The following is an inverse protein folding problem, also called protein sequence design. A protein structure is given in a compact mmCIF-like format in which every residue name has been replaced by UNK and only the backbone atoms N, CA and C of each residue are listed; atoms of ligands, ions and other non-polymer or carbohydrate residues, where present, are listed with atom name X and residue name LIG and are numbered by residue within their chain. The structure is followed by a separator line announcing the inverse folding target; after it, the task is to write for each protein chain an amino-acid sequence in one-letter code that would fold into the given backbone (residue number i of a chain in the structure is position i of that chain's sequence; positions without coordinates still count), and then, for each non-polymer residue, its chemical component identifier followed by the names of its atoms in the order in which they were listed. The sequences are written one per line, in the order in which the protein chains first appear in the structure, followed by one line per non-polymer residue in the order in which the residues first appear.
data_IF_224754480937
#
_entry.id   IF_224754480937
#
_cell.length_a   1.000
_cell.length_b   1.000
_cell.length_c   1.000
_cell.angle_alpha   90.00
_cell.angle_beta   90.00
_cell.angle_gamma   90.00
#
_symmetry.space_group_name_H-M   'P 1'
#
loop_
_entity.id
_entity.type
_entity.pdbx_description
1 polymer ?
#
# COMPACT_ATOMS: atom_id res chain seq x y z
N UNK A 1 -42.11 64.04 11.04
CA UNK A 1 -42.15 63.80 9.60
C UNK A 1 -41.24 63.72 8.86
N UNK A 2 -40.95 62.77 7.83
CA UNK A 2 -40.49 62.27 6.73
C UNK A 2 -39.59 60.77 6.73
N UNK A 3 -40.67 59.66 6.62
CA UNK A 3 -39.77 58.29 6.01
C UNK A 3 -40.15 58.62 4.75
N UNK A 4 -39.39 58.84 3.89
CA UNK A 4 -39.50 57.22 3.16
C UNK A 4 -38.03 57.19 2.66
N UNK A 5 -36.53 56.34 2.79
CA UNK A 5 -35.70 55.91 1.95
C UNK A 5 -35.31 54.36 2.83
N UNK A 6 -35.85 53.51 2.75
CA UNK A 6 -35.55 52.13 3.13
C UNK A 6 -36.39 50.61 2.64
N UNK A 7 -36.82 51.19 1.22
CA UNK A 7 -37.68 50.22 0.86
C UNK A 7 -37.11 49.74 -0.58
N UNK A 8 -35.94 50.09 -0.94
CA UNK A 8 -35.54 49.35 -2.28
C UNK A 8 -33.92 48.92 -2.45
N UNK A 9 -33.20 48.51 -1.44
CA UNK A 9 -31.94 47.50 -1.17
C UNK A 9 -32.21 46.22 -1.21
N UNK A 10 -33.33 45.56 -1.64
CA UNK A 10 -33.53 44.12 -0.82
C UNK A 10 -34.07 43.36 -2.17
N UNK A 11 -33.98 44.04 -3.03
CA UNK A 11 -33.97 43.19 -4.74
C UNK A 11 -32.57 42.94 -5.18
N UNK A 12 -31.44 43.09 -4.91
CA UNK A 12 -30.49 42.93 -5.39
C UNK A 12 -29.35 41.88 -5.26
N UNK A 13 -29.70 40.69 -4.29
CA UNK A 13 -29.43 39.07 -3.92
C UNK A 13 -30.06 37.95 -4.65
N UNK A 14 -30.79 37.97 -5.54
CA UNK A 14 -31.66 37.09 -6.17
C UNK A 14 -30.90 36.39 -7.41
N UNK A 15 -30.00 37.40 -7.98
CA UNK A 15 -28.98 36.43 -9.25
C UNK A 15 -28.76 34.78 -8.55
N UNK A 16 -28.71 34.03 -9.25
CA UNK A 16 -28.29 32.95 -9.81
C UNK A 16 -27.48 33.23 -10.15
N UNK A 17 -26.10 32.41 -8.87
CA UNK A 17 -24.60 32.36 -9.32
C UNK A 17 -24.66 32.00 -10.90
N UNK A 18 -23.80 32.79 -11.73
CA UNK A 18 -23.84 32.28 -13.17
C UNK A 18 -23.13 30.82 -12.86
N UNK A 19 -24.10 29.97 -13.52
CA UNK A 19 -23.76 28.43 -13.21
C UNK A 19 -22.04 28.60 -14.17
N UNK A 20 -21.05 28.07 -12.97
CA UNK A 20 -20.02 27.98 -13.49
C UNK A 20 -19.52 26.49 -14.85
N UNK A 21 -19.62 27.26 -15.80
CA UNK A 21 -19.18 26.12 -17.05
C UNK A 21 -18.51 25.00 -16.60
N UNK A 22 -17.43 25.73 -16.33
CA UNK A 22 -15.96 24.98 -15.79
C UNK A 22 -16.49 24.01 -14.75
N UNK A 23 -16.92 24.80 -13.54
CA UNK A 23 -17.10 24.21 -12.16
C UNK A 23 -18.47 23.08 -12.46
N UNK A 24 -19.60 23.00 -12.87
CA UNK A 24 -20.05 21.94 -13.62
C UNK A 24 -19.49 20.61 -14.81
N UNK A 25 -18.82 21.08 -15.79
CA UNK A 25 -18.09 20.45 -16.50
C UNK A 25 -17.22 19.07 -16.00
N UNK A 26 -16.97 19.84 -15.07
CA UNK A 26 -15.88 18.72 -13.73
C UNK A 26 -16.10 18.36 -13.05
N UNK A 27 -17.91 18.09 -12.54
CA UNK A 27 -19.10 17.16 -11.41
C UNK A 27 -18.35 15.89 -12.49
N UNK A 28 -17.57 14.81 -11.62
CA UNK A 28 -17.52 13.59 -11.90
C UNK A 28 -18.84 12.65 -12.21
N UNK A 29 -19.23 12.22 -13.00
CA UNK A 29 -20.57 11.50 -13.42
C UNK A 29 -21.49 11.84 -14.67
N UNK A 30 -20.38 12.28 -15.55
CA UNK A 30 -21.10 12.98 -17.10
C UNK A 30 -21.01 11.30 -18.06
N UNK A 31 -21.81 11.27 -18.89
CA UNK A 31 -21.67 10.32 -19.84
C UNK A 31 -21.10 10.92 -21.03
N UNK A 32 -20.35 9.72 -21.38
CA UNK A 32 -19.42 10.26 -22.68
C UNK A 32 -19.69 10.83 -24.02
N UNK A 33 -21.45 10.74 -24.18
CA UNK A 33 -22.35 11.68 -25.21
C UNK A 33 -22.16 13.04 -24.63
N UNK A 34 -22.37 13.37 -22.74
CA UNK A 34 -22.43 14.53 -22.37
C UNK A 34 -20.71 15.23 -22.60
N UNK A 35 -19.94 14.62 -22.54
CA UNK A 35 -18.59 14.70 -22.67
C UNK A 35 -17.91 15.32 -24.22
N UNK A 36 -18.52 14.82 -25.16
CA UNK A 36 -18.45 14.75 -26.82
C UNK A 36 -18.79 16.54 -26.93
N UNK A 37 -19.83 16.83 -26.04
CA UNK A 37 -20.94 18.31 -26.31
C UNK A 37 -19.65 19.56 -25.68
N UNK A 38 -18.73 18.57 -24.92
CA UNK A 38 -17.66 19.78 -24.37
C UNK A 38 -17.24 20.68 -25.47
N UNK A 39 -16.77 22.10 -25.59
CA UNK A 39 -16.70 22.66 -26.70
C UNK A 39 -15.26 22.71 -26.81
N UNK A 40 -14.18 22.52 -25.63
CA UNK A 40 -12.92 22.34 -25.22
C UNK A 40 -12.58 21.46 -24.93
N UNK A 41 -11.23 20.89 -26.00
CA UNK A 41 -10.76 19.50 -25.77
C UNK A 41 -10.56 19.23 -24.60
N UNK A 42 -9.57 20.44 -24.16
CA UNK A 42 -8.83 20.54 -22.23
C UNK A 42 -10.16 20.00 -21.27
N UNK A 43 -11.18 20.29 -21.50
CA UNK A 43 -11.86 20.03 -20.68
C UNK A 43 -12.93 18.72 -20.55
N UNK A 44 -12.99 18.21 -21.81
CA UNK A 44 -13.50 17.19 -22.29
C UNK A 44 -12.92 15.77 -22.05
N UNK A 45 -11.32 16.04 -22.12
CA UNK A 45 -10.49 14.94 -21.58
C UNK A 45 -10.75 14.39 -20.41
N UNK A 46 -10.34 15.82 -19.08
CA UNK A 46 -11.16 14.79 -17.91
C UNK A 46 -12.58 14.92 -17.14
N UNK A 47 -13.38 14.90 -18.21
CA UNK A 47 -14.65 14.77 -18.20
C UNK A 47 -14.56 13.38 -18.28
N UNK A 48 -13.90 12.60 -19.22
CA UNK A 48 -13.66 10.91 -20.19
C UNK A 48 -12.89 10.35 -18.69
N UNK A 49 -12.00 11.04 -18.86
CA UNK A 49 -10.98 10.46 -17.26
C UNK A 49 -12.24 9.67 -16.07
N UNK A 50 -12.94 10.97 -16.09
CA UNK A 50 -14.14 10.75 -14.91
C UNK A 50 -14.96 9.60 -15.49
N UNK A 51 -15.77 9.66 -16.20
CA UNK A 51 -16.52 8.76 -17.14
C UNK A 51 -16.17 6.76 -17.05
N UNK A 52 -14.47 6.80 -17.52
CA UNK A 52 -13.72 6.03 -16.99
C UNK A 52 -13.53 5.39 -15.30
N UNK A 53 -13.14 6.67 -14.50
CA UNK A 53 -13.43 6.32 -13.55
C UNK A 53 -14.40 6.10 -12.60
N UNK A 54 -15.90 6.45 -13.12
CA UNK A 54 -17.47 5.89 -12.19
C UNK A 54 -17.34 4.15 -12.93
N UNK A 55 -16.71 4.47 -14.49
CA UNK A 55 -17.46 2.82 -15.33
C UNK A 55 -16.74 2.11 -14.28
N UNK A 56 -15.45 2.15 -14.03
CA UNK A 56 -14.48 1.07 -13.48
C UNK A 56 -15.04 0.98 -12.07
N UNK A 57 -15.50 1.57 -10.73
CA UNK A 57 -16.31 1.85 -9.79
C UNK A 57 -17.65 1.18 -10.05
N UNK A 58 -18.02 1.39 -10.78
CA UNK A 58 -19.48 0.10 -11.33
C UNK A 58 -19.04 -1.33 -12.12
N UNK A 59 -17.94 -1.13 -12.10
CA UNK A 59 -17.74 -2.32 -13.05
C UNK A 59 -17.70 -2.90 -14.95
N UNK A 60 -18.10 -1.51 -15.19
CA UNK A 60 -18.33 -1.63 -16.59
C UNK A 60 -17.15 -1.42 -17.61
N UNK A 61 -16.39 -1.78 -17.48
CA UNK A 61 -14.73 -2.46 -18.26
C UNK A 61 -15.18 -1.90 -19.81
N UNK A 62 -15.80 -1.81 -20.70
CA UNK A 62 -16.33 -1.75 -21.78
C UNK A 62 -16.78 -0.33 -21.76
N UNK A 63 -17.51 0.28 -21.08
CA UNK A 63 -17.69 1.57 -20.82
C UNK A 63 -16.25 2.45 -20.68
N UNK A 64 -15.25 1.60 -19.76
CA UNK A 64 -13.82 2.27 -18.51
C UNK A 64 -13.34 1.98 -19.86
N UNK A 65 -13.24 1.05 -21.02
CA UNK A 65 -12.37 1.23 -22.11
C UNK A 65 -12.62 2.01 -23.42
N UNK A 66 -13.69 2.01 -23.57
CA UNK A 66 -14.60 3.04 -24.46
C UNK A 66 -13.78 4.71 -24.24
N UNK A 67 -14.17 5.03 -22.50
CA UNK A 67 -14.13 6.26 -22.56
C UNK A 67 -12.00 6.71 -22.60
N UNK A 68 -11.77 5.45 -22.53
CA UNK A 68 -10.21 6.10 -22.68
C UNK A 68 -9.25 6.02 -23.91
N UNK A 69 -10.17 4.95 -25.02
CA UNK A 69 -9.88 4.92 -25.99
C UNK A 69 -10.76 6.54 -27.12
N UNK A 70 -11.12 7.19 -26.32
CA UNK A 70 -11.87 8.75 -27.10
C UNK A 70 -10.47 9.80 -26.20
N UNK A 71 -9.48 9.35 -25.44
CA UNK A 71 -8.67 10.60 -24.84
C UNK A 71 -7.06 10.19 -25.82
N UNK A 72 -6.72 11.59 -26.15
CA UNK A 72 -5.65 11.53 -26.71
C UNK A 72 -4.66 10.30 -26.25
N UNK A 73 -3.74 9.90 -27.22
CA UNK A 73 -2.55 9.02 -26.92
C UNK A 73 -1.19 10.29 -25.79
N UNK A 74 -0.75 9.54 -24.87
CA UNK A 74 0.02 10.01 -24.18
C UNK A 74 -0.31 10.35 -22.95
N UNK A 75 0.05 11.09 -21.89
CA UNK A 75 -0.18 11.71 -20.30
C UNK A 75 -1.41 11.34 -19.87
N UNK A 76 -2.50 11.59 -20.54
CA UNK A 76 -3.81 12.01 -20.27
C UNK A 76 -4.27 10.67 -20.42
N UNK A 77 -3.99 9.73 -21.81
CA UNK A 77 -4.72 8.86 -21.78
C UNK A 77 -4.16 7.68 -20.63
N UNK A 78 -2.99 8.01 -20.42
CA UNK A 78 -2.20 7.08 -19.08
C UNK A 78 -2.82 6.92 -18.16
N UNK A 79 -2.92 8.52 -17.59
CA UNK A 79 -3.94 8.56 -16.37
C UNK A 79 -5.31 8.46 -16.25
N UNK A 80 -5.98 8.04 -17.85
CA UNK A 80 -7.28 7.86 -17.80
C UNK A 80 -7.28 6.08 -17.37
N UNK A 81 -6.14 5.09 -18.03
CA UNK A 81 -6.24 3.70 -17.48
C UNK A 81 -5.63 3.56 -16.27
N UNK A 82 -5.08 4.98 -15.22
CA UNK A 82 -4.59 4.73 -13.93
C UNK A 82 -5.88 4.90 -13.29
N UNK A 83 -6.63 5.37 -13.71
CA UNK A 83 -7.91 5.94 -12.68
C UNK A 83 -8.92 4.62 -12.86
N UNK A 84 -9.30 4.28 -14.19
CA UNK A 84 -9.89 2.96 -14.46
C UNK A 84 -9.83 2.08 -13.39
N UNK A 85 -8.13 1.71 -13.14
CA UNK A 85 -7.91 0.53 -12.93
C UNK A 85 -7.99 0.66 -11.39
N UNK A 86 -7.32 1.63 -10.99
CA UNK A 86 -7.59 2.17 -9.39
C UNK A 86 -9.12 1.63 -8.70
N UNK A 87 -10.32 2.02 -9.56
CA UNK A 87 -11.44 2.09 -9.29
C UNK A 87 -12.11 0.49 -9.68
N UNK A 88 -11.73 0.01 -10.63
CA UNK A 88 -12.06 -1.43 -11.13
C UNK A 88 -11.27 -2.51 -9.51
N UNK A 89 -9.70 -1.97 -9.25
CA UNK A 89 -9.04 -2.87 -8.03
C UNK A 89 -9.95 -2.61 -6.91
N UNK A 90 -10.53 -1.30 -6.44
CA UNK A 90 -11.25 -1.09 -5.12
C UNK A 90 -13.28 -1.25 -5.37
N UNK A 91 -13.27 -1.68 -6.44
CA UNK A 91 -14.44 -2.49 -6.92
C UNK A 91 -14.45 -4.48 -7.00
N UNK A 92 -13.57 -4.81 -6.88
CA UNK A 92 -12.68 -6.34 -6.54
C UNK A 92 -12.82 -7.01 -7.84
N UNK A 93 -12.57 -6.12 -9.05
CA UNK A 93 -12.20 -6.90 -10.34
C UNK A 93 -10.93 -6.71 -10.93
N UNK A 94 -9.97 -7.37 -10.00
CA UNK A 94 -8.59 -7.71 -9.85
C UNK A 94 -7.62 -7.86 -11.14
N UNK A 95 -8.33 -8.65 -11.71
CA UNK A 95 -7.80 -9.54 -12.95
C UNK A 95 -7.82 -7.65 -14.33
N UNK A 96 -8.96 -7.14 -14.53
CA UNK A 96 -9.44 -6.20 -14.90
C UNK A 96 -8.95 -4.97 -14.59
N UNK A 97 -8.57 -4.57 -13.30
CA UNK A 97 -7.34 -3.57 -13.13
C UNK A 97 -6.24 -3.54 -13.47
N UNK A 98 -5.69 -4.62 -13.46
CA UNK A 98 -4.39 -5.03 -13.55
C UNK A 98 -4.22 -4.75 -15.30
N UNK A 99 -5.10 -5.19 -16.13
CA UNK A 99 -4.96 -5.23 -17.42
C UNK A 99 -4.90 -3.34 -17.76
N UNK A 100 -5.66 -2.38 -16.77
CA UNK A 100 -5.85 -1.06 -17.07
C UNK A 100 -4.31 -0.56 -16.80
N UNK A 101 -3.39 -0.71 -15.60
CA UNK A 101 -2.57 -0.62 -15.35
C UNK A 101 -1.78 -1.29 -16.11
N UNK A 102 -1.08 -1.89 -16.63
CA UNK A 102 -0.49 -2.31 -17.49
C UNK A 102 -0.48 -1.26 -18.84
N UNK A 103 -1.53 -0.64 -18.88
CA UNK A 103 -1.38 0.26 -20.01
C UNK A 103 -1.78 1.83 -19.34
N UNK A 104 -1.38 1.63 -18.50
CA UNK A 104 -1.23 3.16 -17.73
C UNK A 104 0.35 4.02 -17.59
N UNK A 105 1.52 3.22 -18.57
CA UNK A 105 2.63 4.09 -19.06
C UNK A 105 3.38 4.22 -18.01
N UNK A 106 3.75 5.74 -17.82
CA UNK A 106 4.65 5.92 -16.83
C UNK A 106 4.06 6.23 -15.02
N UNK A 107 2.34 6.27 -15.02
CA UNK A 107 2.09 5.74 -14.04
C UNK A 107 1.39 4.44 -12.88
N UNK A 108 1.73 3.25 -14.04
CA UNK A 108 1.13 1.83 -13.87
C UNK A 108 2.04 1.26 -12.73
N UNK A 109 3.03 1.72 -12.10
CA UNK A 109 3.61 1.31 -10.56
C UNK A 109 2.73 2.15 -9.80
N UNK A 110 2.32 2.84 -9.75
CA UNK A 110 1.24 3.65 -8.88
C UNK A 110 -0.24 2.70 -8.91
N UNK A 111 -0.41 2.92 -10.50
CA UNK A 111 -1.72 2.02 -10.14
C UNK A 111 -1.81 0.75 -9.91
N UNK A 112 -0.84 0.07 -9.73
CA UNK A 112 -0.79 -1.58 -9.58
C UNK A 112 -0.90 -1.59 -8.20
N UNK A 113 0.00 -0.60 -7.51
CA UNK A 113 -0.15 -0.23 -5.85
C UNK A 113 -1.30 0.49 -5.34
N UNK A 114 -2.01 0.99 -5.82
CA UNK A 114 -3.65 1.63 -6.08
C UNK A 114 -4.86 1.12 -5.63
N UNK A 115 -4.56 0.16 -7.34
CA UNK A 115 -5.62 -0.98 -7.05
C UNK A 115 -5.42 -2.26 -5.96
N UNK A 116 -3.77 -2.55 -5.82
CA UNK A 116 -3.58 -4.09 -4.93
C UNK A 116 -4.18 -3.29 -3.36
N UNK A 117 -4.23 -1.92 -2.82
CA UNK A 117 -4.42 -1.44 -2.03
C UNK A 117 -5.97 -1.55 -1.72
N UNK A 118 -6.59 -1.02 -2.95
CA UNK A 118 -8.15 -1.57 -2.72
C UNK A 118 -8.48 -2.64 -3.01
N UNK A 119 -7.90 -3.88 -3.15
CA UNK A 119 -8.22 -5.12 -3.20
C UNK A 119 -9.36 -5.94 -1.70
N UNK A 120 -10.48 -6.32 -2.05
CA UNK A 120 -11.02 -7.02 -0.55
C UNK A 120 -10.21 -8.33 -0.31
N UNK A 121 -10.27 -8.46 0.58
CA UNK A 121 -10.31 -9.72 1.49
C UNK A 121 -10.90 -10.97 0.41
N UNK A 122 -10.26 -11.95 0.56
CA UNK A 122 -11.22 -13.05 -0.33
C UNK A 122 -11.98 -13.63 0.80
N UNK A 123 -13.28 -13.65 0.69
CA UNK A 123 -14.25 -14.55 1.27
C UNK A 123 -13.89 -15.72 1.38
N UNK A 124 -14.14 -16.06 2.75
CA UNK A 124 -13.91 -17.48 3.42
C UNK A 124 -12.16 -17.90 3.21
N UNK A 125 -11.15 -17.45 3.08
CA UNK A 125 -9.94 -17.78 3.35
C UNK A 125 -9.44 -17.32 4.61
N UNK A 126 -8.60 -18.33 4.67
CA UNK A 126 -8.04 -18.71 6.28
C UNK A 126 -7.14 -19.24 6.72
N UNK A 127 -5.74 -18.68 7.27
CA UNK A 127 -4.52 -19.48 7.81
C UNK A 127 -4.80 -20.90 8.54
N UNK A 128 -5.80 -20.92 8.69
CA UNK A 128 -6.41 -22.40 9.36
C UNK A 128 -6.85 -23.22 8.45
N UNK A 129 -6.84 -22.96 7.33
CA UNK A 129 -7.08 -24.31 6.28
C UNK A 129 -5.80 -23.84 4.94
N UNK A 130 -4.60 -24.22 5.13
CA UNK A 130 -3.54 -23.99 4.80
C UNK A 130 -3.22 -24.51 2.97
N UNK A 131 -4.01 -25.85 2.92
CA UNK A 131 -4.15 -26.28 1.11
C UNK A 131 -5.02 -25.20 0.87
N UNK A 132 -5.87 -24.71 0.66
CA UNK A 132 -6.89 -23.92 0.42
C UNK A 132 -6.60 -22.45 0.00
N UNK A 133 -5.80 -22.17 1.21
CA UNK A 133 -5.11 -20.75 1.29
C UNK A 133 -4.24 -20.54 0.42
N UNK A 134 -2.96 -21.76 0.10
CA UNK A 134 -1.73 -21.86 -0.51
C UNK A 134 -2.69 -22.19 -2.32
N UNK A 135 -3.76 -23.03 -2.29
CA UNK A 135 -4.29 -22.86 -4.01
C UNK A 135 -4.86 -21.67 -4.35
N UNK A 136 -5.42 -21.22 -3.82
CA UNK A 136 -6.08 -19.86 -3.50
C UNK A 136 -4.70 -18.37 -4.31
N UNK A 137 -4.21 -18.67 -3.44
CA UNK A 137 -2.84 -17.44 -3.19
C UNK A 137 -2.05 -17.66 -5.07
N UNK A 138 -2.26 -19.19 -5.42
CA UNK A 138 -1.43 -19.71 -6.31
C UNK A 138 -2.02 -19.05 -7.84
N UNK A 139 -3.59 -19.21 -7.61
CA UNK A 139 -4.68 -18.85 -8.33
C UNK A 139 -4.44 -17.21 -8.60
N UNK A 140 -4.34 -16.70 -7.65
CA UNK A 140 -3.95 -14.98 -7.41
C UNK A 140 -2.94 -14.51 -8.72
N UNK A 141 -1.67 -15.56 -7.89
CA UNK A 141 -0.58 -14.95 -8.77
C UNK A 141 -0.51 -15.36 -10.44
N UNK A 142 -1.46 -16.55 -10.52
CA UNK A 142 -1.41 -16.66 -12.41
C UNK A 142 -2.27 -15.41 -12.89
N UNK A 143 -3.19 -15.05 -11.80
CA UNK A 143 -4.51 -13.39 -12.53
C UNK A 143 -3.31 -12.45 -12.27
N UNK A 144 -2.37 -12.12 -11.01
CA UNK A 144 -1.37 -11.38 -11.54
C UNK A 144 -0.43 -11.17 -12.35
N UNK A 145 0.26 -12.34 -13.00
CA UNK A 145 0.87 -12.25 -14.24
C UNK A 145 0.38 -12.07 -15.44
N UNK A 146 -0.71 -12.83 -15.33
CA UNK A 146 -1.25 -12.71 -16.79
C UNK A 146 -1.84 -11.11 -16.93
N UNK A 147 -2.68 -10.57 -16.10
CA UNK A 147 -3.09 -9.05 -15.84
C UNK A 147 -1.97 -7.98 -16.00
N UNK A 148 -0.74 -8.47 -15.58
CA UNK A 148 0.34 -7.71 -16.15
C UNK A 148 1.52 -7.87 -17.20
N UNK A 149 0.56 -8.41 -17.79
CA UNK A 149 1.04 -9.00 -18.96
C UNK A 149 1.23 -7.65 -20.33
N UNK A 150 2.90 -7.24 -20.67
CA UNK A 150 2.63 -6.07 -21.92
C UNK A 150 2.62 -4.95 -21.13
N UNK A 151 2.43 -4.93 -19.91
CA UNK A 151 3.35 -3.71 -18.29
C UNK A 151 4.67 -3.40 -19.17
N UNK A 152 5.01 -2.05 -18.64
CA UNK A 152 6.20 -1.47 -18.84
C UNK A 152 7.63 -1.76 -18.12
N UNK A 153 8.60 -2.00 -18.75
CA UNK A 153 9.82 -2.88 -17.94
C UNK A 153 9.90 -2.41 -16.62
N UNK A 154 9.73 -3.72 -16.04
CA UNK A 154 9.96 -3.38 -13.92
C UNK A 154 8.55 -3.44 -13.33
N UNK A 155 7.20 -3.35 -13.76
CA UNK A 155 6.05 -3.21 -13.77
C UNK A 155 5.48 -4.22 -13.45
N UNK A 156 5.51 -5.31 -14.46
CA UNK A 156 5.33 -6.63 -14.45
C UNK A 156 6.19 -7.45 -12.59
N UNK A 157 7.29 -7.27 -12.62
CA UNK A 157 8.17 -7.70 -11.08
C UNK A 157 7.53 -7.36 -9.99
N UNK A 158 7.68 -6.27 -10.08
CA UNK A 158 7.55 -5.26 -8.58
C UNK A 158 5.95 -5.29 -8.54
N UNK A 159 4.88 -5.39 -9.56
CA UNK A 159 3.42 -4.90 -9.37
C UNK A 159 2.61 -6.30 -8.47
N UNK A 160 3.39 -7.91 -9.76
CA UNK A 160 3.48 -8.87 -8.66
C UNK A 160 3.53 -9.16 -7.12
N UNK A 161 4.88 -8.69 -6.94
CA UNK A 161 5.47 -8.91 -5.33
C UNK A 161 4.79 -7.84 -4.33
N UNK A 162 4.05 -6.70 -5.19
CA UNK A 162 3.22 -5.59 -4.58
C UNK A 162 1.85 -6.14 -4.24
N UNK A 163 1.00 -7.08 -5.16
CA UNK A 163 0.13 -7.64 -5.24
C UNK A 163 0.12 -9.09 -4.40
N UNK A 164 1.29 -9.74 -4.32
CA UNK A 164 1.53 -10.99 -3.34
C UNK A 164 1.61 -10.42 -2.06
N UNK A 165 2.03 -9.18 -1.28
CA UNK A 165 2.34 -8.86 -0.20
C UNK A 165 0.99 -7.99 0.45
N UNK A 166 -0.01 -7.89 -0.64
CA UNK A 166 -1.58 -7.61 -0.16
C UNK A 166 -2.06 -8.74 0.20
N UNK A 167 -1.91 -9.93 -0.89
CA UNK A 167 -3.08 -11.05 -0.81
C UNK A 167 -2.72 -11.67 0.65
N UNK A 168 -1.55 -12.20 1.22
CA UNK A 168 -0.96 -12.64 2.43
C UNK A 168 -1.00 -11.15 3.48
N UNK A 169 -0.99 -10.29 3.22
CA UNK A 169 -1.66 -9.29 3.92
C UNK A 169 -2.88 -9.39 5.29
N UNK A 170 -4.20 -9.79 3.20
CA UNK A 170 -5.42 -9.81 3.78
C UNK A 170 -5.88 -11.48 4.48
N UNK A 171 -4.97 -12.65 4.29
CA UNK A 171 -5.07 -13.47 4.88
C UNK A 171 -4.42 -13.91 6.36
N UNK A 172 -3.29 -13.15 6.74
CA UNK A 172 -3.23 -13.22 8.28
C UNK A 172 -3.59 -12.21 9.12
N UNK A 173 -3.63 -10.74 8.34
CA UNK A 173 -3.50 -9.60 9.47
C UNK A 173 -4.68 -9.12 9.60
N UNK A 174 -5.30 -9.45 11.17
CA UNK A 174 -6.45 -9.37 11.58
C UNK A 174 -7.34 -10.83 11.39
N UNK A 175 -6.54 -11.81 11.15
CA UNK A 175 -7.07 -13.28 11.01
C UNK A 175 -7.69 -13.44 12.73
N UNK A 176 -7.29 -13.25 13.53
CA UNK A 176 -6.91 -13.59 15.18
C UNK A 176 -6.46 -15.52 15.13
N UNK A 177 -5.39 -15.46 13.72
CA UNK A 177 -4.84 -16.98 14.26
C UNK A 177 -3.25 -16.59 13.62
N UNK A 178 -2.02 -16.92 14.54
CA UNK A 178 -0.58 -16.48 14.17
C UNK A 178 -0.16 -18.22 13.92
N UNK A 179 -1.13 -19.07 13.09
CA UNK A 179 -0.97 -20.48 12.69
C UNK A 179 0.53 -20.05 11.47
N UNK A 180 1.91 -20.70 12.02
CA UNK A 180 2.68 -20.86 10.77
C UNK A 180 2.43 -21.53 9.72
N UNK A 181 1.03 -22.27 9.94
CA UNK A 181 1.28 -23.66 8.66
C UNK A 181 0.89 -22.95 7.06
N UNK A 182 0.54 -22.49 6.81
CA UNK A 182 0.05 -21.47 5.83
C UNK A 182 1.43 -20.77 5.05
N UNK A 183 2.34 -20.38 5.93
CA UNK A 183 3.43 -19.16 5.66
C UNK A 183 4.86 -20.30 5.37
N UNK A 184 4.74 -21.37 6.08
CA UNK A 184 5.57 -22.33 5.67
C UNK A 184 5.81 -23.05 4.38
N UNK A 185 4.79 -23.82 4.42
CA UNK A 185 4.21 -24.01 3.03
C UNK A 185 4.29 -23.21 2.00
N UNK A 186 4.55 -22.04 1.96
CA UNK A 186 4.86 -20.49 1.19
C UNK A 186 5.67 -21.19 0.53
N UNK A 187 6.34 -21.58 -0.98
CA UNK A 187 7.84 -21.57 -1.42
C UNK A 187 7.46 -20.31 -2.12
N UNK A 188 9.32 -20.40 -2.83
CA UNK A 188 9.22 -19.44 -3.94
C UNK A 188 9.27 -17.75 -4.10
N UNK A 189 8.48 -17.32 -4.55
CA UNK A 189 7.83 -15.87 -4.72
C UNK A 189 6.86 -15.88 -3.79
N UNK A 190 6.53 -16.48 -3.10
CA UNK A 190 5.40 -16.45 -2.17
C UNK A 190 5.97 -15.81 -0.54
N UNK A 191 7.15 -16.85 -0.15
CA UNK A 191 7.40 -17.66 0.68
C UNK A 191 8.19 -15.91 1.68
N UNK A 192 8.71 -14.86 1.13
CA UNK A 192 9.27 -13.76 1.50
C UNK A 192 7.39 -13.40 2.86
N UNK A 193 6.40 -12.61 1.76
CA UNK A 193 5.21 -12.29 1.48
C UNK A 193 4.80 -12.85 2.98
N UNK A 194 4.81 -14.19 2.86
CA UNK A 194 3.83 -14.96 3.88
C UNK A 194 4.38 -14.74 5.28
N UNK A 195 6.05 -15.04 5.42
CA UNK A 195 6.52 -14.70 6.87
C UNK A 195 6.54 -13.31 7.27
N UNK A 196 5.75 -12.25 6.57
CA UNK A 196 6.20 -10.73 6.93
C UNK A 196 4.47 -10.98 7.30
N UNK A 197 3.84 -11.50 6.14
CA UNK A 197 1.80 -11.39 7.14
C UNK A 197 1.80 -12.42 8.06
N UNK A 198 2.57 -13.15 8.20
CA UNK A 198 2.07 -13.99 9.99
C UNK A 198 3.13 -13.54 10.88
N UNK A 199 4.12 -12.97 10.50
CA UNK A 199 5.02 -11.78 11.37
C UNK A 199 3.86 -10.62 12.02
N UNK A 200 3.60 -10.25 11.09
CA UNK A 200 2.50 -8.71 11.74
C UNK A 200 1.36 -9.48 12.56
N UNK A 201 0.82 -10.77 12.04
CA UNK A 201 -0.43 -11.45 13.10
C UNK A 201 0.61 -11.91 14.27
N UNK A 202 1.33 -12.24 14.18
CA UNK A 202 2.54 -12.51 15.37
C UNK A 202 2.38 -11.93 16.33
N UNK A 203 2.51 -10.55 15.96
CA UNK A 203 3.40 -9.23 16.74
C UNK A 203 2.13 -8.76 17.35
N UNK A 204 1.23 -8.40 16.63
CA UNK A 204 -0.37 -8.38 17.41
C UNK A 204 -0.83 -9.18 18.56
N UNK A 205 -0.76 -10.56 18.27
CA UNK A 205 -1.53 -11.54 18.92
C UNK A 205 -0.31 -11.54 20.30
N UNK A 206 1.01 -11.94 19.93
CA UNK A 206 1.78 -12.26 21.09
C UNK A 206 1.29 -11.20 22.66
N UNK A 207 1.50 -10.03 22.10
CA UNK A 207 1.36 -8.78 23.17
C UNK A 207 2.59 -9.18 24.04
N UNK A 208 3.99 -9.36 23.48
CA UNK A 208 5.11 -9.67 24.29
C UNK A 208 5.83 -8.29 24.71
N UNK A 209 6.64 -8.37 25.45
CA UNK A 209 7.94 -7.14 25.11
C UNK A 209 8.78 -7.07 24.41
N UNK A 210 9.26 -6.13 23.25
CA UNK A 210 9.12 -6.09 22.24
C UNK A 210 11.04 -7.10 21.97
N UNK A 211 12.18 -7.17 23.13
CA UNK A 211 13.30 -7.70 23.10
C UNK A 211 12.61 -9.16 22.95
N UNK A 212 11.69 -9.79 23.30
CA UNK A 212 11.09 -11.30 23.61
C UNK A 212 10.20 -11.86 22.25
N UNK A 213 9.92 -10.81 21.56
CA UNK A 213 9.42 -10.94 20.28
C UNK A 213 10.09 -11.89 19.61
N UNK A 214 10.94 -11.64 18.90
CA UNK A 214 11.98 -12.19 17.86
C UNK A 214 12.17 -13.85 18.37
N UNK A 215 13.07 -14.05 19.33
CA UNK A 215 12.88 -15.52 20.15
C UNK A 215 11.53 -16.29 20.21
N UNK A 216 9.89 -15.67 20.52
CA UNK A 216 9.35 -16.33 20.85
C UNK A 216 8.65 -16.56 19.25
N UNK A 217 8.57 -15.82 18.06
CA UNK A 217 8.14 -16.16 17.12
C UNK A 217 8.83 -17.21 16.39
N UNK A 218 10.40 -16.70 16.55
CA UNK A 218 11.28 -18.47 16.17
C UNK A 218 10.76 -19.64 16.49
N UNK A 219 10.07 -19.93 18.15
CA UNK A 219 10.17 -20.59 18.76
C UNK A 219 8.45 -21.60 18.25
N UNK A 220 7.64 -20.64 17.82
CA UNK A 220 6.36 -21.07 17.45
C UNK A 220 6.33 -21.23 15.74
N UNK A 221 7.68 -20.61 15.11
CA UNK A 221 7.97 -21.04 13.96
C UNK A 221 8.88 -22.32 13.96
N UNK A 222 9.54 -22.88 14.87
CA UNK A 222 10.15 -24.47 15.42
C UNK A 222 8.78 -25.25 15.33
N UNK A 223 7.94 -24.48 15.76
CA UNK A 223 7.12 -25.79 16.23
C UNK A 223 6.98 -26.24 17.83
N UNK A 224 7.89 -25.25 18.66
CA UNK A 224 8.68 -25.44 19.97
C UNK A 224 7.46 -24.87 21.10
N UNK A 225 6.69 -24.00 20.54
CA UNK A 225 5.67 -23.26 21.19
C UNK A 225 4.16 -22.94 20.47
N UNK A 226 3.38 -23.12 21.02
CA UNK A 226 1.93 -23.20 20.67
C UNK A 226 1.96 -21.17 19.86
N UNK A 227 1.02 -21.60 18.61
CA UNK A 227 1.02 -19.77 17.97
C UNK A 227 0.28 -19.21 19.09
N UNK A 228 -0.03 -18.16 18.85
CA UNK A 228 -0.94 -17.17 19.84
C UNK A 228 -2.11 -16.96 18.76
N UNK A 229 -2.94 -16.84 19.20
CA UNK A 229 -4.78 -16.66 19.31
C UNK A 229 -5.47 -15.81 19.18
N UNK A 230 -5.92 -14.87 19.01
CA UNK A 230 -6.97 -14.55 19.70
C UNK A 230 -8.74 -13.75 18.89
N UNK A 231 -9.13 -12.87 19.63
CA UNK A 231 -9.93 -12.33 18.65
C UNK A 231 -10.08 -11.69 16.94
N UNK A 232 -10.45 -12.06 16.34
CA UNK A 232 -10.42 -11.54 14.94
C UNK A 232 -10.61 -10.22 14.46
N UNK A 233 -9.99 -9.08 13.70
CA UNK A 233 -10.27 -7.63 14.12
C UNK A 233 -11.85 -8.01 13.01
N UNK A 234 -12.88 -6.64 12.96
CA UNK A 234 -13.87 -6.68 12.64
C UNK A 234 -13.12 -6.72 10.95
N UNK A 235 -13.87 -6.70 9.67
CA UNK A 235 -13.57 -6.08 8.65
C UNK A 235 -13.58 -4.43 8.65
N UNK A 236 -12.39 -4.16 7.65
CA UNK A 236 -11.78 -2.94 7.90
C UNK A 236 -10.14 -2.78 7.38
N UNK A 237 -10.35 -0.78 7.16
CA UNK A 237 -9.01 -0.53 7.16
C UNK A 237 -7.92 -1.14 7.98
N UNK A 238 -7.06 -1.84 7.84
CA UNK A 238 -5.94 -2.45 8.76
C UNK A 238 -4.68 -1.25 8.89
N UNK A 239 -4.52 -0.37 9.94
CA UNK A 239 -4.01 0.81 9.97
C UNK A 239 -2.52 0.20 10.94
N UNK A 240 -1.66 1.00 10.28
CA UNK A 240 -0.46 0.24 10.94
C UNK A 240 0.97 1.67 10.08
N UNK A 241 2.01 1.85 11.29
CA UNK A 241 3.11 2.58 10.09
C UNK A 241 3.75 1.44 8.90
N UNK A 242 3.66 2.06 7.62
CA UNK A 242 4.10 1.72 6.39
C UNK A 242 5.81 2.10 6.29
N UNK A 243 6.62 1.01 5.98
CA UNK A 243 7.92 1.39 5.62
C UNK A 243 7.78 2.22 4.49
N UNK A 244 8.83 3.23 4.37
CA UNK A 244 9.05 3.96 2.75
C UNK A 244 10.11 2.99 1.75
N UNK A 245 9.94 2.70 0.33
CA UNK A 245 10.34 1.95 -0.12
C UNK A 245 12.26 2.25 -0.04
N UNK A 246 12.71 2.64 1.33
CA UNK A 246 14.59 2.78 1.29
C UNK A 246 15.30 1.91 0.79
N UNK A 247 16.29 1.64 -0.05
CA UNK A 247 16.92 0.64 -0.14
C UNK A 247 18.26 1.19 -0.68
N UNK A 248 19.08 1.02 0.67
CA UNK A 248 21.04 1.34 0.58
C UNK A 248 21.35 1.09 -0.48
N UNK A 249 21.90 1.98 -1.51
CA UNK A 249 22.75 1.44 -2.92
C UNK A 249 23.67 0.18 -2.49
N UNK A 250 24.50 0.01 -1.90
CA UNK A 250 25.23 -0.84 -0.90
C UNK A 250 24.70 -2.63 -1.02
N UNK A 251 23.03 -2.37 -0.76
CA UNK A 251 21.93 -3.27 -0.30
C UNK A 251 21.38 -3.76 -1.91
N UNK A 252 21.33 -2.70 -2.86
CA UNK A 252 20.16 -2.85 -3.46
C UNK A 252 20.40 -4.50 -4.93
N UNK A 253 21.56 -4.89 -4.82
CA UNK A 253 21.62 -6.19 -5.19
C UNK A 253 20.81 -7.42 -4.21
N UNK A 254 20.52 -6.89 -3.29
CA UNK A 254 20.16 -8.07 -2.30
C UNK A 254 18.84 -8.59 -2.40
N UNK A 255 18.51 -9.41 -2.20
CA UNK A 255 16.80 -9.64 -2.42
C UNK A 255 15.72 -8.90 -1.41
N UNK A 256 14.59 -8.19 -2.08
CA UNK A 256 13.81 -7.52 -1.72
C UNK A 256 12.28 -7.90 -1.60
N UNK A 257 11.42 -7.40 -0.55
CA UNK A 257 10.09 -8.01 -0.96
C UNK A 257 9.25 -7.00 -0.67
N UNK A 258 8.36 -6.57 -1.56
CA UNK A 258 7.03 -5.75 -0.92
C UNK A 258 6.61 -6.10 0.58
N UNK A 259 6.21 -4.72 1.01
CA UNK A 259 5.42 -4.90 2.28
C UNK A 259 4.30 -3.98 2.11
N UNK A 260 3.20 -4.45 2.62
CA UNK A 260 1.77 -3.37 2.73
C UNK A 260 1.86 -2.30 2.66
N UNK A 261 1.38 -1.20 2.05
CA UNK A 261 1.76 -0.08 2.11
C UNK A 261 2.80 0.99 1.33
N UNK A 262 3.23 -0.08 0.61
CA UNK A 262 4.17 0.04 -0.52
C UNK A 262 5.84 0.52 -0.42
N UNK A 263 5.86 -0.12 1.38
CA UNK A 263 7.39 -0.11 1.33
C UNK A 263 7.98 -1.59 0.86
N UNK A 264 9.53 -1.12 1.32
CA UNK A 264 10.26 -2.76 0.64
C UNK A 264 11.13 -2.98 2.10
N UNK A 265 11.11 -4.48 2.42
CA UNK A 265 12.32 -4.72 3.30
C UNK A 265 13.23 -5.59 2.90
N UNK A 266 14.50 -5.81 2.76
CA UNK A 266 15.43 -6.85 2.80
C UNK A 266 14.74 -8.41 2.75
N UNK A 267 14.85 -9.55 2.24
CA UNK A 267 15.04 -10.95 2.15
C UNK A 267 16.20 -11.57 2.93
N UNK A 268 16.10 -12.55 3.75
CA UNK A 268 17.35 -12.79 4.59
C UNK A 268 17.79 -13.86 3.50
N UNK A 269 18.91 -14.46 3.73
CA UNK A 269 19.58 -15.49 2.78
C UNK A 269 18.99 -17.00 3.03
N UNK A 270 18.27 -16.94 4.52
CA UNK A 270 17.78 -17.93 4.74
C UNK A 270 16.46 -17.97 5.67
N UNK A 271 15.66 -18.86 5.30
CA UNK A 271 14.35 -18.84 6.08
C UNK A 271 14.19 -17.89 7.50
N UNK A 272 15.41 -18.50 8.62
CA UNK A 272 14.91 -17.68 9.84
C UNK A 272 15.80 -17.00 10.22
N UNK A 273 17.04 -16.17 9.32
CA UNK A 273 17.11 -15.00 8.84
C UNK A 273 16.13 -14.07 8.46
N UNK A 274 15.39 -14.63 7.22
CA UNK A 274 13.88 -13.65 6.81
C UNK A 274 12.88 -13.56 7.58
N UNK A 275 12.71 -14.70 8.80
CA UNK A 275 11.77 -14.52 9.40
C UNK A 275 12.02 -13.43 10.62
N UNK A 276 13.20 -13.12 10.96
CA UNK A 276 13.88 -12.18 12.01
C UNK A 276 13.30 -11.07 11.29
N UNK A 277 14.28 -11.08 10.23
CA UNK A 277 13.87 -9.56 9.44
C UNK A 277 12.07 -9.02 9.68
N UNK A 278 11.41 -10.19 8.99
CA UNK A 278 10.04 -10.12 8.90
C UNK A 278 9.39 -9.57 10.16
N UNK A 279 9.47 -10.25 11.37
CA UNK A 279 9.53 -9.88 12.72
C UNK A 279 9.76 -8.33 13.17
N UNK A 280 10.63 -8.30 12.95
CA UNK A 280 11.41 -6.76 13.21
C UNK A 280 10.21 -5.83 12.13
N UNK A 281 9.97 -5.94 11.30
CA UNK A 281 9.54 -4.85 10.83
C UNK A 281 8.15 -5.14 10.51
N UNK A 282 7.60 -6.47 11.64
CA UNK A 282 6.11 -6.25 12.17
C UNK A 282 6.02 -5.76 13.26
N UNK A 283 7.35 -5.74 14.22
CA UNK A 283 7.53 -4.63 15.31
C UNK A 283 7.18 -3.19 14.89
N UNK A 284 7.71 -2.50 13.71
CA UNK A 284 7.58 -1.37 13.47
C UNK A 284 6.25 -1.10 13.11
N UNK A 285 5.19 -2.05 12.21
CA UNK A 285 3.86 -2.02 11.64
C UNK A 285 2.97 -1.35 12.63
N UNK A 286 3.67 -2.30 13.94
CA UNK A 286 2.70 -1.82 15.09
C UNK A 286 2.76 -0.11 15.78
N UNK A 287 1.98 0.44 15.50
CA UNK A 287 2.09 2.06 15.72
C UNK A 287 2.67 2.71 17.79
N UNK A 288 2.58 1.10 18.06
CA UNK A 288 2.96 1.51 19.85
C UNK A 288 4.29 1.65 19.84
N UNK A 289 5.29 0.57 18.73
CA UNK A 289 6.82 0.21 19.16
C UNK A 289 7.69 1.77 19.36
N UNK A 290 8.06 1.65 20.17
CA UNK A 290 9.36 2.65 20.17
C UNK A 290 10.99 2.17 19.89
N UNK A 291 11.31 3.09 19.26
CA UNK A 291 12.92 2.96 18.73
C UNK A 291 13.71 2.25 19.34
N UNK A 292 13.57 2.08 20.59
CA UNK A 292 14.35 1.08 21.79
C UNK A 292 14.09 -0.51 21.28
N UNK A 293 13.10 -0.52 20.70
CA UNK A 293 12.35 -1.99 20.41
C UNK A 293 13.55 -2.66 19.19
N UNK A 294 14.22 -1.28 18.00
CA UNK A 294 15.30 -1.98 17.93
C UNK A 294 16.58 -2.05 17.59
N UNK A 295 16.90 -1.43 18.53
CA UNK A 295 18.60 -1.51 19.63
C UNK A 295 19.01 -3.52 19.65
N UNK A 296 18.10 -3.71 20.10
CA UNK A 296 18.62 -5.63 20.23
C UNK A 296 19.29 -6.13 18.85
N UNK A 297 18.98 -5.64 18.02
CA UNK A 297 18.93 -6.33 16.17
C UNK A 297 20.10 -5.20 15.92
N UNK A 298 20.80 -4.03 16.01
CA UNK A 298 21.37 -3.69 15.60
C UNK A 298 22.93 -4.48 15.75
N UNK A 299 22.83 -4.91 16.79
CA UNK A 299 24.07 -5.97 17.06
C UNK A 299 23.98 -7.25 16.18
N UNK A 300 23.21 -8.01 15.37
CA UNK A 300 23.15 -8.50 15.02
C UNK A 300 24.19 -8.92 14.29
N UNK A 301 25.18 -10.21 13.96
CA UNK A 301 25.89 -10.46 13.26
C UNK A 301 25.92 -10.47 11.80
N UNK A 302 24.05 -10.97 11.31
CA UNK A 302 23.79 -10.96 9.86
C UNK A 302 23.62 -9.99 9.28
N UNK A 303 24.09 -9.52 8.31
CA UNK A 303 24.25 -7.59 7.66
C UNK A 303 22.60 -7.34 7.32
N UNK A 304 21.69 -8.54 6.87
CA UNK A 304 20.13 -7.96 6.73
C UNK A 304 19.07 -7.69 8.22
N UNK A 305 19.50 -8.34 8.98
CA UNK A 305 18.96 -8.22 10.36
C UNK A 305 19.32 -6.83 11.25
N UNK A 306 20.81 -6.88 10.57
CA UNK A 306 21.55 -4.89 11.56
C UNK A 306 20.57 -3.98 10.65
N UNK A 307 20.72 -4.38 9.11
CA UNK A 307 20.34 -2.86 8.52
C UNK A 307 18.69 -2.96 8.58
N UNK A 308 17.80 -3.71 8.68
CA UNK A 308 16.54 -3.77 9.11
C UNK A 308 16.18 -3.21 10.38
N UNK A 309 17.28 -3.30 11.39
CA UNK A 309 17.21 -2.66 12.82
C UNK A 309 17.31 -1.47 12.51
N UNK A 310 18.60 -0.86 11.73
CA UNK A 310 19.16 0.83 11.82
C UNK A 310 18.30 1.24 11.02
N UNK A 311 17.45 0.69 9.47
CA UNK A 311 16.15 1.55 9.24
C UNK A 311 15.22 1.61 10.14
N UNK A 312 14.70 0.65 10.86
CA UNK A 312 13.43 0.99 11.38
C UNK A 312 13.53 1.85 12.53
N UNK A 313 14.92 1.39 13.51
CA UNK A 313 15.19 2.43 14.49
C UNK A 313 15.41 4.17 13.83
N UNK A 314 15.66 4.66 12.75
CA UNK A 314 16.28 5.56 11.91
C UNK A 314 14.48 6.21 11.81
N UNK A 315 13.90 5.72 11.56
CA UNK A 315 12.50 6.18 10.88
C UNK A 315 11.67 5.91 12.01
N UNK A 316 11.96 5.96 13.30
CA UNK A 316 11.62 6.20 14.87
C UNK A 316 11.67 6.57 15.65
N UNK A 317 13.10 7.04 15.30
CA UNK A 317 13.63 8.02 16.42
C UNK A 317 13.93 9.41 16.01
N UNK A 318 14.19 10.06 17.65
CA UNK A 318 13.94 11.41 17.42
C UNK A 318 15.17 11.87 16.06
N UNK A 319 14.78 13.03 15.23
CA UNK A 319 15.94 13.51 14.29
C UNK A 319 17.31 14.05 14.63
N UNK A 320 17.32 14.48 15.66
CA UNK A 320 18.45 14.92 16.56
C UNK A 320 19.26 13.57 16.92
N UNK A 321 18.70 12.32 17.60
CA UNK A 321 19.57 11.07 17.39
C UNK A 321 20.05 10.40 16.40
N UNK A 322 18.84 10.75 15.70
CA UNK A 322 19.49 10.08 14.09
C UNK A 322 20.98 10.73 13.34
N UNK A 323 20.84 11.86 13.41
CA UNK A 323 21.94 12.80 13.08
C UNK A 323 23.20 12.50 13.67
N UNK A 324 23.45 12.70 15.14
CA UNK A 324 24.69 12.09 15.80
C UNK A 324 24.44 10.61 15.43
N UNK A 325 23.68 10.01 15.91
CA UNK A 325 24.17 7.97 15.10
C UNK A 325 24.76 8.22 14.25
N UNK A 326 24.44 9.13 12.77
CA UNK A 326 25.09 8.93 11.32
C UNK A 326 26.54 9.70 11.44
N UNK A 327 26.70 10.28 12.45
CA UNK A 327 28.03 11.26 12.48
C UNK A 327 29.39 10.45 13.11
N UNK A 328 28.58 9.65 14.63
CA UNK A 328 29.05 8.07 14.86
C UNK A 328 29.29 6.88 14.25
N UNK A 329 28.64 6.74 13.46
CA UNK A 329 28.67 5.63 12.83
C UNK A 329 29.65 4.98 12.09
N UNK A 330 30.47 4.17 12.61
CA UNK A 330 32.10 3.83 11.77
C UNK A 330 31.28 2.62 10.55
N UNK A 331 30.14 2.04 10.87
CA UNK A 331 29.91 1.20 9.22
C UNK A 331 28.86 2.35 8.26
N UNK A 332 29.65 2.22 7.05
CA UNK A 332 29.32 3.20 5.89
C UNK A 332 28.02 2.43 5.33
N UNK A 333 27.51 1.62 5.32
CA UNK A 333 26.00 1.18 4.66
C UNK A 333 25.04 1.24 6.15
N UNK A 334 25.76 0.97 7.55
CA UNK A 334 24.62 1.67 8.24
C UNK A 334 24.54 3.63 8.39
N UNK A 335 25.42 4.23 8.39
CA UNK A 335 25.33 5.63 8.06
C UNK A 335 24.65 6.08 6.48
N UNK A 336 24.69 5.40 5.71
CA UNK A 336 23.91 5.11 4.58
C UNK A 336 22.57 5.42 4.13
N UNK A 337 21.89 4.28 5.28
CA UNK A 337 20.65 3.13 5.60
C UNK A 337 20.03 4.75 6.85
N UNK A 338 20.92 5.15 7.58
CA UNK A 338 20.28 6.27 8.30
C UNK A 338 19.95 7.77 7.77
N UNK A 339 20.83 8.03 6.53
CA UNK A 339 20.37 9.21 6.44
C UNK A 339 19.12 9.66 5.11
N UNK A 340 19.16 7.96 4.43
CA UNK A 340 17.65 7.93 3.70
C UNK A 340 17.00 7.60 4.55
N UNK A 341 16.64 7.10 5.73
CA UNK A 341 15.76 7.38 6.60
C UNK A 341 15.22 8.60 7.48
N UNK A 342 16.41 9.36 7.56
CA UNK A 342 16.24 10.31 8.22
C UNK A 342 15.39 11.66 7.06
N UNK A 343 15.84 11.14 6.04
CA UNK A 343 15.14 11.98 4.66
C UNK A 343 13.68 11.89 4.76
N UNK A 344 13.53 10.97 4.65
CA UNK A 344 11.89 10.60 5.21
C UNK A 344 11.16 11.05 6.50
N UNK A 345 11.60 10.80 7.61
CA UNK A 345 11.42 11.48 8.48
C UNK A 345 10.63 12.79 8.47
N UNK A 346 11.54 13.58 7.74
CA UNK A 346 11.53 15.41 7.77
C UNK A 346 10.18 15.45 6.76
N UNK A 347 9.93 14.63 6.09
CA UNK A 347 8.50 14.93 5.48
C UNK A 347 7.17 14.84 6.02
N UNK A 348 7.45 13.94 6.99
CA UNK A 348 6.08 14.31 8.21
C UNK A 348 5.17 13.49 7.80
N UNK A 349 4.22 13.05 9.14
CA UNK A 349 2.53 12.82 8.94
C UNK A 349 2.05 14.12 7.70
N UNK A 350 2.14 13.72 6.82
CA UNK A 350 1.44 14.79 5.82
C UNK A 350 -0.20 15.31 6.29
N UNK A 351 -0.49 15.85 6.70
CA UNK A 351 -1.00 16.14 8.01
C UNK A 351 -2.36 16.37 7.53
N UNK A 352 -2.69 14.83 8.47
CA UNK A 352 -4.38 13.94 8.33
C UNK A 352 -5.14 15.19 9.29
N UNK A 353 -5.89 16.18 8.99
CA UNK A 353 -6.74 16.47 9.43
C UNK A 353 -7.36 15.35 10.61
N UNK A 354 -7.00 15.55 11.26
CA UNK A 354 -8.17 15.28 12.19
C UNK A 354 -9.38 15.68 12.38
N UNK A 355 -10.40 15.16 11.89
CA UNK A 355 -11.41 15.19 12.03
C UNK A 355 -12.00 14.93 13.25
N UNK A 356 -12.11 16.08 14.52
CA UNK A 356 -12.41 16.17 15.23
C UNK A 356 -13.83 15.28 15.63
N UNK A 357 -14.33 14.24 15.46
CA UNK A 357 -15.75 14.12 15.74
C UNK A 357 -16.65 14.51 16.33
N UNK A 358 -17.26 15.45 16.44
CA UNK A 358 -18.18 16.18 17.26
C UNK A 358 -19.45 15.71 17.36
#
# INVERSE_FOLDING_TARGET
MRLPILLMALWACGAESPVDPAGDGLRAGGSLAACAEVAFVELAIPCRVGVAAEAGKAGDVALADEACALVPEGLWREECHFRAGEELGKAGHTDRALRFCARAGDFARNCVTHAAWGLPPEPGLSPADPTRALAALDEQLNIYTAGLNGAAPGVQGEGVDILLSRAWFNLYVGSGSADPAAARGAEGEHGPHARTAWALEFVRLAKLPPDQVVPAALAVWRGESPAPSGAALPPGPRVGRHTSPIVAEGVRAQRHAATFGGGVRLVGENIEEDLTVAVIEALFFNEGTPPEAFVPSQGDPRLTVRLTAWKLWGLTAPPEAVKATITAASDPLVAETLRLAEGKNMQGPKGGRRRDAR
#
